data_IF_889964580858
#
_entry.id   IF_889964580858
#
_cell.length_a   1.000
_cell.length_b   1.000
_cell.length_c   1.000
_cell.angle_alpha   90.00
_cell.angle_beta   90.00
_cell.angle_gamma   90.00
#
_symmetry.space_group_name_H-M   'P 1'
#
loop_
_entity.id
_entity.type
_entity.pdbx_description
1 polymer ?
#
# COMPACT_ATOMS: atom_id res chain seq x y z
N UNK A 1 6.78 9.75 -11.77
CA UNK A 1 8.18 9.86 -11.08
C UNK A 1 9.30 9.17 -11.64
N UNK A 2 10.58 9.42 -11.56
CA UNK A 2 11.71 8.46 -11.96
C UNK A 2 13.02 8.39 -11.21
N UNK A 3 12.62 6.76 -10.35
CA UNK A 3 13.25 6.33 -9.38
C UNK A 3 14.73 5.77 -10.17
N UNK A 4 15.53 6.07 -9.91
CA UNK A 4 17.01 5.22 -9.87
C UNK A 4 17.10 4.92 -8.74
N UNK A 5 18.55 3.64 -8.84
CA UNK A 5 19.62 3.60 -7.97
C UNK A 5 20.74 4.41 -8.34
N UNK A 6 21.25 5.03 -7.04
CA UNK A 6 22.81 5.74 -6.97
C UNK A 6 23.84 5.57 -5.89
N UNK A 7 24.68 5.23 -6.46
CA UNK A 7 25.97 5.60 -5.43
C UNK A 7 26.02 6.53 -5.01
N UNK A 8 25.44 7.10 -3.64
CA UNK A 8 25.29 7.97 -3.02
C UNK A 8 26.55 8.57 -2.62
N UNK A 9 27.18 8.49 -2.93
CA UNK A 9 28.48 9.69 -2.52
C UNK A 9 28.69 10.92 -2.18
N UNK A 10 28.23 11.30 -0.90
CA UNK A 10 28.40 12.43 -0.79
C UNK A 10 29.30 13.24 -0.39
N UNK A 11 29.80 14.26 -1.47
CA UNK A 11 30.99 14.87 -1.51
C UNK A 11 31.03 15.77 -0.36
N UNK A 12 32.59 15.81 0.37
CA UNK A 12 32.85 16.40 1.60
C UNK A 12 32.06 18.23 1.28
N UNK A 13 32.16 18.98 0.44
CA UNK A 13 31.20 20.73 0.37
C UNK A 13 29.77 19.54 1.02
N UNK A 14 29.09 18.83 0.13
CA UNK A 14 27.43 18.62 0.85
C UNK A 14 27.82 18.17 1.92
N UNK A 15 28.73 17.25 2.56
CA UNK A 15 28.31 16.64 4.59
C UNK A 15 28.97 18.12 5.42
N UNK A 16 29.77 18.93 4.94
CA UNK A 16 30.08 20.24 6.06
C UNK A 16 28.54 21.32 5.40
N UNK A 17 27.89 21.49 4.35
CA UNK A 17 26.74 22.18 4.04
C UNK A 17 25.97 21.84 5.48
N UNK A 18 25.67 20.13 5.63
CA UNK A 18 24.49 19.57 6.12
C UNK A 18 25.28 20.19 7.36
N UNK A 19 26.12 19.69 7.99
CA UNK A 19 26.56 20.05 9.29
C UNK A 19 26.36 21.27 9.82
N UNK A 20 26.45 22.24 9.06
CA UNK A 20 26.27 23.65 9.84
C UNK A 20 24.65 23.39 9.45
N UNK A 21 23.81 23.08 9.21
CA UNK A 21 22.50 23.02 8.45
C UNK A 21 22.08 22.34 10.33
N UNK A 22 22.65 21.49 10.24
CA UNK A 22 21.62 20.66 11.69
C UNK A 22 22.17 21.63 13.07
N UNK A 23 23.51 22.48 13.25
CA UNK A 23 24.05 22.64 13.93
C UNK A 23 23.44 23.96 13.72
N UNK A 24 22.93 24.35 13.02
CA UNK A 24 22.15 25.88 12.83
C UNK A 24 20.30 25.26 13.54
N UNK A 25 19.98 24.25 13.08
CA UNK A 25 18.84 23.76 14.00
C UNK A 25 18.80 23.59 15.58
N UNK A 26 19.96 22.56 15.52
CA UNK A 26 19.72 22.62 17.45
C UNK A 26 19.87 23.97 18.14
N UNK A 27 20.89 25.15 17.21
CA UNK A 27 20.83 25.85 17.89
C UNK A 27 19.21 27.19 17.90
N UNK A 28 18.58 26.75 17.11
CA UNK A 28 17.32 26.80 17.03
C UNK A 28 16.28 26.56 17.78
N UNK A 29 16.46 24.95 17.93
CA UNK A 29 16.05 24.10 18.88
C UNK A 29 16.72 24.37 20.24
N UNK A 30 16.25 25.05 21.62
CA UNK A 30 16.94 25.18 22.43
C UNK A 30 16.98 23.80 23.63
N UNK A 31 18.00 23.86 23.92
CA UNK A 31 18.67 22.56 24.33
C UNK A 31 18.09 22.13 25.75
N UNK A 32 17.04 20.81 25.30
CA UNK A 32 16.29 19.85 26.03
C UNK A 32 15.41 18.70 25.58
N UNK A 33 14.85 19.34 24.41
CA UNK A 33 13.62 18.31 23.95
C UNK A 33 14.35 17.20 22.86
N UNK A 34 15.28 17.29 22.07
CA UNK A 34 15.68 16.46 21.34
C UNK A 34 16.12 14.65 21.53
N UNK A 35 17.10 14.41 22.66
CA UNK A 35 17.02 13.56 22.93
C UNK A 35 16.13 12.81 23.80
N UNK A 36 15.05 12.86 23.99
CA UNK A 36 14.25 12.63 24.68
C UNK A 36 13.10 11.67 23.62
N UNK A 37 13.04 11.70 22.48
CA UNK A 37 12.04 11.28 21.80
C UNK A 37 12.23 10.32 20.98
N UNK A 38 13.96 9.70 20.65
CA UNK A 38 14.23 8.95 19.72
C UNK A 38 14.27 7.31 20.64
N UNK A 39 13.77 7.16 21.45
CA UNK A 39 14.12 5.82 22.28
C UNK A 39 12.53 5.05 22.47
N UNK A 40 11.42 6.38 22.20
CA UNK A 40 9.99 5.35 22.07
C UNK A 40 9.49 4.58 21.05
N UNK A 41 10.13 5.00 19.94
CA UNK A 41 9.77 4.10 18.69
C UNK A 41 11.02 3.14 18.62
N UNK A 42 11.64 2.69 19.04
CA UNK A 42 12.60 1.41 19.36
C UNK A 42 12.05 0.76 20.12
N UNK A 43 11.36 0.56 21.52
CA UNK A 43 10.70 -0.06 22.54
C UNK A 43 9.83 -0.61 21.66
N UNK A 44 8.81 -0.17 20.83
CA UNK A 44 7.66 -0.64 20.40
C UNK A 44 7.98 -1.82 18.98
N UNK A 45 9.50 -1.48 18.47
CA UNK A 45 9.68 -2.68 17.47
C UNK A 45 10.01 -4.03 17.89
N UNK A 46 10.61 -3.87 18.90
CA UNK A 46 11.21 -5.25 20.05
C UNK A 46 10.11 -6.16 20.69
N UNK A 47 9.00 -5.35 21.08
CA UNK A 47 7.89 -6.20 21.50
C UNK A 47 7.29 -6.71 20.60
N UNK A 48 7.05 -6.52 19.55
CA UNK A 48 6.27 -7.37 18.04
C UNK A 48 7.18 -8.77 17.79
N UNK A 49 8.31 -8.68 18.06
CA UNK A 49 8.70 -9.91 17.47
C UNK A 49 8.99 -11.03 18.32
N UNK A 50 8.41 -11.01 19.68
CA UNK A 50 8.50 -11.87 20.57
C UNK A 50 7.04 -12.69 21.04
N UNK A 51 5.98 -11.67 19.90
CA UNK A 51 4.34 -12.39 19.86
C UNK A 51 4.22 -13.56 18.87
N UNK A 52 5.21 -13.12 17.59
CA UNK A 52 4.97 -14.32 16.58
C UNK A 52 5.95 -15.34 16.53
N UNK A 53 6.89 -15.87 17.80
CA UNK A 53 7.45 -17.03 17.53
C UNK A 53 6.72 -18.02 19.14
N UNK A 54 6.21 -17.73 19.22
CA UNK A 54 5.08 -19.12 20.00
C UNK A 54 3.88 -19.85 19.17
N UNK A 55 3.65 -19.54 17.74
CA UNK A 55 2.49 -19.80 17.32
C UNK A 55 2.77 -20.63 16.19
N UNK A 56 4.35 -21.09 16.31
CA UNK A 56 4.88 -22.44 14.95
C UNK A 56 5.61 -23.05 15.68
N UNK A 57 5.04 -24.01 16.84
CA UNK A 57 5.45 -25.43 17.43
C UNK A 57 4.83 -25.63 18.56
N UNK A 58 3.71 -26.04 18.37
CA UNK A 58 2.35 -26.83 18.89
C UNK A 58 1.71 -27.87 17.84
N UNK A 59 2.05 -28.88 17.66
CA UNK A 59 0.82 -29.54 16.42
C UNK A 59 2.02 -30.29 15.98
N UNK A 60 2.70 -32.07 16.16
CA UNK A 60 2.99 -32.68 16.50
C UNK A 60 3.55 -33.31 17.43
N UNK A 61 3.31 -34.35 18.01
CA UNK A 61 3.48 -35.33 19.47
C UNK A 61 2.06 -34.90 20.43
N UNK A 62 1.02 -35.37 19.98
CA UNK A 62 0.76 -36.55 21.08
C UNK A 62 -0.69 -37.04 20.07
N UNK A 63 -0.84 -38.52 20.11
CA UNK A 63 -1.40 -39.90 20.80
C UNK A 63 -0.48 -40.87 20.27
N UNK A 64 -0.19 -41.56 21.85
CA UNK A 64 0.47 -43.04 21.31
C UNK A 64 0.02 -43.79 22.18
N UNK A 65 -0.68 -45.04 22.10
CA UNK A 65 -1.18 -46.02 22.78
C UNK A 65 -1.35 -46.32 23.85
N UNK A 66 -2.78 -47.07 24.12
CA UNK A 66 -2.94 -47.81 25.14
C UNK A 66 -4.15 -48.90 24.52
N UNK A 67 -3.52 -49.94 24.31
CA UNK A 67 -4.47 -51.16 24.20
C UNK A 67 -5.27 -51.52 25.99
N UNK A 68 -5.45 -52.84 25.53
CA UNK A 68 -6.32 -53.47 24.49
C UNK A 68 -8.06 -53.73 24.85
N UNK A 69 -8.59 -54.87 24.41
CA UNK A 69 -9.12 -55.99 24.28
C UNK A 69 -9.45 -56.49 23.37
N UNK A 70 -10.28 -58.05 23.62
CA UNK A 70 -10.78 -58.85 22.65
C UNK A 70 -12.49 -58.49 22.74
N UNK A 71 -13.40 -58.91 22.20
CA UNK A 71 -13.13 -60.46 21.56
C UNK A 71 -14.43 -60.65 20.61
N UNK A 72 -14.05 -61.82 19.69
CA UNK A 72 -14.74 -62.60 19.14
C UNK A 72 -16.29 -62.22 17.51
N UNK A 73 -15.71 -63.02 16.59
CA UNK A 73 -16.93 -63.58 15.87
C UNK A 73 -17.26 -62.98 15.03
N UNK A 74 -17.10 -63.46 13.31
CA UNK A 74 -18.07 -63.74 12.28
C UNK A 74 -19.42 -63.36 11.86
N UNK A 75 -19.69 -63.42 10.65
CA UNK A 75 -19.35 -64.40 9.47
C UNK A 75 -19.77 -64.03 8.15
N UNK A 76 -19.41 -64.27 6.80
CA UNK A 76 -20.04 -64.73 6.14
C UNK A 76 -20.73 -63.97 4.92
N UNK A 77 -20.62 -63.20 3.94
CA UNK A 77 -20.88 -62.80 2.23
C UNK A 77 -22.59 -62.42 2.06
N UNK A 78 -22.87 -61.46 1.24
CA UNK A 78 -24.11 -61.89 0.27
C UNK A 78 -24.78 -60.63 -0.13
N UNK A 79 -25.12 -60.43 -1.73
CA UNK A 79 -26.21 -60.40 -2.41
C UNK A 79 -26.09 -58.85 -3.00
N UNK A 80 -26.23 -58.37 -4.10
CA UNK A 80 -26.68 -57.56 -4.68
C UNK A 80 -28.33 -56.73 -4.53
N UNK A 81 -28.61 -55.30 -4.91
CA UNK A 81 -29.31 -54.90 -6.18
C UNK A 81 -29.40 -53.48 -6.04
N UNK A 82 -29.54 -52.96 -7.14
CA UNK A 82 -29.70 -51.39 -7.67
C UNK A 82 -30.75 -50.61 -6.82
N UNK A 83 -31.49 -49.47 -6.87
CA UNK A 83 -30.64 -48.21 -8.19
C UNK A 83 -30.64 -47.11 -7.44
N UNK A 84 -30.46 -46.25 -7.85
CA UNK A 84 -30.69 -44.64 -8.37
C UNK A 84 -29.50 -43.80 -8.08
N UNK A 85 -29.27 -43.14 -9.90
CA UNK A 85 -29.07 -42.22 -10.54
C UNK A 85 -29.78 -40.83 -10.81
N UNK A 86 -29.36 -39.98 -9.82
CA UNK A 86 -30.28 -38.57 -10.08
C UNK A 86 -29.55 -37.99 -8.82
N UNK A 87 -28.94 -36.81 -8.70
CA UNK A 87 -28.73 -35.72 -9.93
C UNK A 87 -27.44 -34.47 -9.11
N UNK A 88 -26.52 -34.34 -10.04
CA UNK A 88 -25.77 -33.54 -9.74
C UNK A 88 -26.20 -32.19 -9.91
N UNK A 89 -26.10 -31.53 -8.69
CA UNK A 89 -26.55 -30.32 -8.78
C UNK A 89 -25.25 -29.38 -9.26
N UNK A 90 -25.47 -28.15 -10.43
CA UNK A 90 -24.37 -27.43 -10.43
C UNK A 90 -24.35 -26.38 -9.57
N UNK A 91 -23.08 -25.95 -9.64
CA UNK A 91 -22.80 -25.17 -8.74
C UNK A 91 -23.64 -23.67 -9.14
N UNK A 92 -24.20 -23.43 -8.39
CA UNK A 92 -25.50 -22.21 -8.63
C UNK A 92 -24.96 -20.72 -9.10
N UNK A 93 -25.16 -20.08 -10.58
CA UNK A 93 -25.07 -19.02 -10.78
C UNK A 93 -24.87 -17.83 -9.68
N UNK A 94 -23.11 -17.78 -10.27
CA UNK A 94 -22.74 -16.49 -9.77
C UNK A 94 -23.98 -14.66 -9.62
N UNK A 95 -24.19 -14.58 -8.36
CA UNK A 95 -25.39 -13.64 -7.95
C UNK A 95 -24.74 -12.52 -8.38
N UNK A 96 -25.66 -11.91 -9.88
CA UNK A 96 -24.58 -10.40 -10.52
C UNK A 96 -24.76 -9.23 -9.68
N UNK A 97 -25.38 -9.57 -8.11
CA UNK A 97 -25.52 -7.95 -7.32
C UNK A 97 -25.14 -8.37 -5.78
N UNK A 98 -24.06 -8.95 -6.01
CA UNK A 98 -22.81 -8.51 -4.51
C UNK A 98 -22.53 -7.36 -5.26
N UNK A 99 -23.27 -6.38 -3.97
CA UNK A 99 -22.64 -5.08 -3.60
C UNK A 99 -21.26 -5.26 -3.24
N UNK A 100 -20.71 -4.51 -4.20
CA UNK A 100 -18.92 -4.83 -3.94
C UNK A 100 -18.62 -4.28 -2.60
N UNK A 101 -18.07 -5.23 -1.66
CA UNK A 101 -17.73 -4.94 -0.59
C UNK A 101 -16.64 -3.83 -0.75
N UNK A 102 -17.06 -2.77 -0.16
CA UNK A 102 -16.20 -1.41 -0.13
C UNK A 102 -15.50 -0.89 1.32
N UNK A 103 -14.72 -0.40 1.25
CA UNK A 103 -14.15 0.03 2.74
C UNK A 103 -14.25 1.73 2.45
N UNK A 104 -15.03 2.33 2.73
CA UNK A 104 -14.86 4.13 2.68
C UNK A 104 -14.41 5.03 3.69
N UNK A 105 -12.87 4.68 3.07
CA UNK A 105 -11.99 5.52 3.75
C UNK A 105 -11.08 6.36 3.71
N UNK A 106 -11.78 6.67 2.29
CA UNK A 106 -11.35 8.16 1.99
C UNK A 106 -12.68 9.66 2.14
N UNK A 107 -12.25 10.68 2.21
CA UNK A 107 -13.41 11.72 2.52
C UNK A 107 -13.41 12.69 1.72
N UNK A 108 -12.37 12.89 0.63
CA UNK A 108 -12.14 13.59 -0.55
C UNK A 108 -12.88 12.58 -1.79
N UNK A 109 -12.84 11.36 -1.69
CA UNK A 109 -12.67 10.74 -2.88
C UNK A 109 -13.98 9.76 -2.89
N UNK A 110 -15.04 9.64 -1.84
CA UNK A 110 -16.08 9.14 -1.15
C UNK A 110 -17.07 9.34 -2.58
N UNK A 111 -17.85 10.32 -2.70
CA UNK A 111 -18.93 10.77 -3.49
C UNK A 111 -18.03 9.42 -5.40
N UNK A 112 -17.36 9.79 -5.22
CA UNK A 112 -16.68 9.15 -6.98
C UNK A 112 -16.57 7.95 -6.53
N UNK A 113 -16.47 7.29 -5.31
CA UNK A 113 -16.14 5.91 -5.39
C UNK A 113 -17.63 4.85 -4.61
N UNK A 114 -18.29 5.72 -4.01
CA UNK A 114 -19.38 5.48 -4.41
C UNK A 114 -19.82 4.95 -5.99
N UNK A 115 -20.25 5.93 -6.71
CA UNK A 115 -20.23 5.63 -7.66
C UNK A 115 -19.70 4.59 -8.62
N UNK A 116 -18.20 4.64 -8.28
CA UNK A 116 -17.55 3.82 -9.08
C UNK A 116 -17.76 2.28 -8.74
N UNK A 117 -18.32 1.66 -7.61
CA UNK A 117 -19.11 0.19 -6.44
C UNK A 117 -19.92 0.15 -7.10
N UNK A 118 -20.53 1.44 -7.80
CA UNK A 118 -22.57 1.18 -8.19
C UNK A 118 -22.38 1.16 -9.56
N UNK A 119 -21.33 1.06 -10.20
CA UNK A 119 -21.34 0.76 -11.46
C UNK A 119 -20.86 -0.11 -12.29
N UNK A 120 -22.03 -0.41 -13.23
CA UNK A 120 -22.51 -2.18 -13.76
C UNK A 120 -21.37 -2.51 -14.49
N UNK A 121 -21.00 -3.88 -14.43
CA UNK A 121 -19.99 -4.63 -14.54
C UNK A 121 -19.71 -4.47 -16.69
N UNK A 122 -20.18 -4.40 -17.28
CA UNK A 122 -20.43 -4.06 -18.66
C UNK A 122 -19.68 -2.69 -18.90
N UNK A 123 -19.41 -1.53 -18.00
CA UNK A 123 -19.05 -0.72 -17.66
C UNK A 123 -17.70 -0.22 -17.08
N UNK A 124 -17.22 -1.57 -16.40
CA UNK A 124 -15.79 -1.59 -15.55
C UNK A 124 -14.76 -2.10 -16.54
N UNK A 125 -13.56 -1.47 -16.55
CA UNK A 125 -12.33 -2.37 -17.10
C UNK A 125 -11.66 -3.00 -15.55
N UNK A 126 -11.74 -4.34 -15.85
CA UNK A 126 -11.38 -5.27 -15.18
C UNK A 126 -9.37 -6.34 -15.03
N UNK A 127 -9.50 -5.73 -14.09
CA UNK A 127 -7.78 -5.93 -14.12
C UNK A 127 -7.39 -7.01 -12.97
N UNK A 128 -7.21 -8.74 -12.89
CA UNK A 128 -6.47 -9.08 -11.86
C UNK A 128 -7.02 -8.87 -10.59
N UNK A 129 -8.16 -8.68 -10.53
CA UNK A 129 -9.10 -8.22 -9.42
C UNK A 129 -9.24 -6.83 -9.19
N UNK A 130 -8.53 -5.93 -9.32
CA UNK A 130 -8.92 -4.46 -9.75
C UNK A 130 -10.10 -4.43 -10.68
N UNK A 131 -10.86 -2.82 -10.28
CA UNK A 131 -12.07 -3.15 -11.04
C UNK A 131 -11.56 -0.82 -10.72
N UNK A 132 -12.01 -0.17 -12.43
CA UNK A 132 -11.49 1.00 -13.08
C UNK A 132 -12.74 1.08 -13.76
N UNK A 133 -13.02 2.78 -14.69
CA UNK A 133 -13.66 3.36 -15.17
C UNK A 133 -12.69 4.45 -15.63
N UNK A 134 -12.47 3.92 -17.11
CA UNK A 134 -11.48 5.14 -17.96
C UNK A 134 -13.10 5.92 -18.48
N UNK A 135 -12.92 6.69 -17.55
CA UNK A 135 -13.77 8.06 -17.35
C UNK A 135 -13.63 9.47 -17.27
N UNK A 136 -13.05 10.67 -17.49
CA UNK A 136 -12.59 12.21 -16.55
C UNK A 136 -13.57 12.18 -15.12
N UNK A 137 -14.55 11.64 -15.02
CA UNK A 137 -15.27 11.77 -14.01
C UNK A 137 -14.16 10.77 -12.24
N UNK A 138 -13.25 9.64 -12.70
CA UNK A 138 -12.88 8.92 -12.01
C UNK A 138 -11.23 9.23 -12.35
N UNK A 139 -11.05 10.13 -13.60
CA UNK A 139 -9.64 10.79 -13.06
C UNK A 139 -8.86 11.61 -12.04
N UNK A 140 -7.83 11.09 -11.55
CA UNK A 140 -7.32 12.48 -10.48
C UNK A 140 -6.37 13.05 -11.09
N UNK A 141 -5.32 12.62 -11.80
CA UNK A 141 -4.53 13.43 -12.83
C UNK A 141 -4.44 13.11 -13.66
N UNK A 142 -3.76 14.18 -14.32
CA UNK A 142 -2.68 13.61 -15.64
C UNK A 142 -1.59 13.93 -15.66
N UNK A 143 -0.21 12.94 -15.88
CA UNK A 143 1.10 13.50 -15.86
C UNK A 143 1.88 13.25 -17.27
N UNK A 144 3.29 13.69 -17.29
CA UNK A 144 3.76 13.59 -18.92
C UNK A 144 3.68 12.23 -19.31
N UNK A 145 3.83 12.02 -20.87
CA UNK A 145 4.26 11.30 -21.28
C UNK A 145 2.86 10.11 -21.43
N UNK A 146 2.04 10.75 -20.86
CA UNK A 146 0.48 9.92 -21.35
C UNK A 146 0.18 9.44 -20.27
N UNK A 147 0.56 9.40 -19.41
CA UNK A 147 0.63 8.74 -17.50
C UNK A 147 -0.98 9.57 -17.17
N UNK A 148 -1.59 8.71 -16.74
CA UNK A 148 -2.99 9.32 -16.36
C UNK A 148 -3.12 8.26 -14.93
N UNK A 149 -3.81 9.10 -13.86
CA UNK A 149 -4.18 8.77 -12.61
C UNK A 149 -5.39 8.63 -12.40
N UNK A 150 -5.98 7.27 -12.38
CA UNK A 150 -7.88 7.22 -12.43
C UNK A 150 -7.82 6.39 -10.40
N UNK A 151 -9.10 6.54 -10.13
CA UNK A 151 -9.75 6.07 -8.98
C UNK A 151 -9.90 4.26 -9.46
N UNK A 152 -9.67 3.83 -8.43
CA UNK A 152 -9.90 2.34 -8.62
C UNK A 152 -10.42 1.81 -6.96
N UNK A 153 -11.02 0.38 -7.46
CA UNK A 153 -11.41 -0.55 -6.12
C UNK A 153 -10.50 -2.09 -6.58
N UNK A 154 -10.32 -2.43 -5.64
CA UNK A 154 -9.97 -3.73 -5.27
C UNK A 154 -11.16 -4.54 -5.36
N UNK A 155 -11.40 -6.03 -5.50
CA UNK A 155 -12.37 -6.90 -5.04
C UNK A 155 -12.42 -7.00 -3.21
N UNK A 156 -10.78 -6.82 -2.44
CA UNK A 156 -11.20 -7.22 -1.42
C UNK A 156 -11.87 -5.58 -0.46
N UNK A 157 -12.12 -4.67 -1.80
CA UNK A 157 -12.54 -3.01 -1.33
C UNK A 157 -12.23 -2.44 -0.94
N UNK A 158 -10.36 -2.44 -1.05
CA UNK A 158 -9.53 -0.81 -0.66
C UNK A 158 -9.35 -0.16 -2.03
N UNK A 159 -9.86 1.09 -1.51
CA UNK A 159 -9.35 1.85 -2.33
C UNK A 159 -8.05 2.45 -2.83
N UNK A 160 -7.58 2.65 -4.09
CA UNK A 160 -6.81 2.39 -4.89
C UNK A 160 -6.33 3.87 -5.47
N UNK A 161 -5.03 4.20 -5.88
CA UNK A 161 -4.97 5.02 -6.95
C UNK A 161 -4.67 3.95 -8.07
N UNK A 162 -4.68 4.39 -9.12
CA UNK A 162 -3.93 3.43 -10.58
C UNK A 162 -3.69 4.32 -11.48
N UNK A 163 -2.33 4.33 -11.47
CA UNK A 163 -1.31 4.85 -12.53
C UNK A 163 -1.39 4.09 -13.97
N UNK A 164 -1.79 4.74 -15.20
CA UNK A 164 -2.12 3.51 -16.02
C UNK A 164 -1.16 4.75 -17.28
N UNK A 165 -0.05 3.74 -18.14
CA UNK A 165 0.78 4.45 -18.83
C UNK A 165 0.78 3.61 -20.14
N UNK A 166 1.03 4.20 -21.16
CA UNK A 166 0.99 3.67 -22.53
C UNK A 166 1.97 2.42 -22.26
N UNK A 167 2.24 1.75 -23.02
CA UNK A 167 2.98 0.43 -23.10
C UNK A 167 4.79 0.68 -23.92
N UNK A 168 4.78 2.25 -24.69
CA UNK A 168 5.61 2.66 -25.35
C UNK A 168 6.67 3.24 -23.92
N UNK A 169 6.11 3.60 -22.78
CA UNK A 169 6.66 4.08 -22.34
C UNK A 169 6.83 2.81 -20.24
N UNK A 170 6.40 1.60 -20.85
CA UNK A 170 5.97 0.72 -19.98
C UNK A 170 7.11 0.46 -18.87
N UNK A 171 8.30 0.76 -19.56
CA UNK A 171 10.04 0.42 -18.78
C UNK A 171 9.92 1.60 -17.28
N UNK A 172 9.46 2.68 -17.62
CA UNK A 172 9.25 3.69 -16.80
C UNK A 172 8.72 3.11 -15.42
N UNK A 173 7.47 2.72 -15.59
CA UNK A 173 6.38 1.98 -14.78
C UNK A 173 6.73 1.13 -14.09
N UNK A 174 7.75 0.03 -15.05
CA UNK A 174 8.37 -1.39 -13.99
C UNK A 174 9.43 -0.76 -13.61
N UNK A 175 10.07 -0.12 -13.95
CA UNK A 175 11.24 0.62 -12.90
C UNK A 175 10.67 1.28 -11.38
N UNK A 176 9.63 1.66 -12.02
CA UNK A 176 8.87 2.54 -10.57
C UNK A 176 8.59 1.76 -9.63
N UNK A 177 7.83 0.56 -10.15
CA UNK A 177 7.17 -0.56 -9.54
C UNK A 177 8.32 -1.35 -8.87
N UNK A 178 9.36 -1.92 -9.88
CA UNK A 178 10.85 -2.63 -9.16
C UNK A 178 10.92 -1.53 -7.77
N UNK A 179 11.10 -0.52 -7.72
CA UNK A 179 11.68 -0.14 -6.55
C UNK A 179 10.57 0.08 -5.53
N UNK A 180 9.05 0.54 -5.69
CA UNK A 180 8.28 0.65 -4.49
C UNK A 180 7.72 -0.90 -4.41
N UNK A 181 8.57 -1.81 -4.40
CA UNK A 181 8.21 -3.37 -4.09
C UNK A 181 9.11 -3.58 -2.91
N UNK A 182 10.52 -2.83 -2.80
CA UNK A 182 10.97 -2.74 -2.00
C UNK A 182 11.16 -3.01 -0.45
N UNK A 183 11.22 -4.10 0.53
CA UNK A 183 10.84 -4.27 1.49
C UNK A 183 11.05 -2.81 2.41
N UNK A 184 12.16 -2.36 2.24
CA UNK A 184 12.82 -0.94 2.67
C UNK A 184 12.16 0.38 2.45
N UNK A 185 11.44 -0.13 1.28
CA UNK A 185 10.28 1.17 1.22
C UNK A 185 8.91 1.02 1.87
N UNK A 186 9.12 0.45 2.72
CA UNK A 186 7.19 -0.52 3.25
C UNK A 186 7.25 0.56 4.45
N UNK A 187 7.24 1.49 4.31
CA UNK A 187 7.16 3.10 5.33
C UNK A 187 5.72 3.52 5.55
N UNK A 188 5.74 4.01 6.71
CA UNK A 188 4.51 4.93 6.58
C UNK A 188 4.23 6.49 5.96
N UNK A 189 6.17 7.23 5.65
CA UNK A 189 6.12 8.22 4.43
C UNK A 189 6.38 7.52 3.34
N UNK A 190 6.20 6.84 2.95
CA UNK A 190 6.30 6.12 1.40
C UNK A 190 4.92 5.64 0.79
N UNK A 191 4.46 6.16 -0.18
CA UNK A 191 3.28 5.45 -0.58
C UNK A 191 2.90 4.24 -1.23
N UNK A 192 2.39 3.25 -0.22
CA UNK A 192 2.62 2.30 -0.51
C UNK A 192 1.90 1.37 -1.57
N UNK A 193 3.04 1.27 -2.38
CA UNK A 193 3.27 -0.39 -3.67
C UNK A 193 1.62 -1.01 -3.20
N UNK A 194 0.16 -1.71 -3.99
CA UNK A 194 -0.86 -2.23 -3.73
C UNK A 194 -0.59 -3.55 -4.86
N UNK A 195 -0.32 -3.29 -6.15
CA UNK A 195 -0.43 -4.24 -7.20
C UNK A 195 0.25 -3.28 -8.34
N UNK A 196 0.36 -4.36 -9.61
CA UNK A 196 0.54 -4.25 -10.76
C UNK A 196 0.00 -5.07 -11.69
N UNK A 197 -1.04 -4.48 -12.64
CA UNK A 197 -1.59 -5.15 -13.74
C UNK A 197 -0.91 -4.50 -14.90
N UNK A 198 -1.43 -5.53 -16.10
CA UNK A 198 -1.06 -4.59 -17.74
C UNK A 198 -1.90 -5.46 -18.67
N UNK A 199 -2.46 -4.65 -19.99
CA UNK A 199 -3.46 -5.18 -20.95
C UNK A 199 -2.03 -5.01 -21.68
N UNK A 200 -2.84 -5.46 -23.41
CA UNK A 200 -2.11 -5.15 -24.62
C UNK A 200 -1.46 -3.96 -25.06
N UNK A 201 -2.25 -2.85 -24.45
CA UNK A 201 -1.91 -1.48 -24.81
C UNK A 201 -1.38 -1.10 -23.70
N UNK A 202 -1.60 -0.92 -22.25
CA UNK A 202 -0.78 -0.01 -20.84
C UNK A 202 -0.35 -1.11 -19.78
N UNK A 203 0.21 -0.83 -19.20
CA UNK A 203 0.24 -0.97 -17.85
C UNK A 203 -0.22 -0.28 -16.48
N UNK A 204 -0.61 -0.54 -15.58
CA UNK A 204 -1.37 -0.16 -14.47
C UNK A 204 -0.48 -0.91 -13.59
N UNK A 205 0.14 0.59 -12.65
CA UNK A 205 0.63 0.71 -11.34
C UNK A 205 -0.24 1.13 -10.18
N UNK A 206 -0.89 0.46 -8.97
CA UNK A 206 -1.57 0.10 -8.38
C UNK A 206 -1.13 0.64 -7.23
N UNK A 207 -1.72 1.82 -6.70
CA UNK A 207 -0.95 2.22 -5.44
C UNK A 207 -2.05 2.65 -4.38
N UNK A 208 -1.63 3.01 -3.22
CA UNK A 208 -2.30 3.70 -2.12
C UNK A 208 -3.13 4.70 -2.88
N UNK A 209 -4.42 5.11 -2.47
CA UNK A 209 -5.08 6.20 -2.57
C UNK A 209 -5.08 7.32 -1.46
N UNK A 210 -4.30 8.42 -1.52
CA UNK A 210 -3.94 9.72 -1.01
C UNK A 210 -5.20 10.60 -0.95
N UNK A 211 -5.23 11.50 -0.18
CA UNK A 211 -6.60 12.89 0.02
C UNK A 211 -5.82 13.92 -0.76
N UNK A 212 -4.54 14.61 -0.90
CA UNK A 212 -4.38 15.70 -1.41
C UNK A 212 -2.63 15.89 -1.89
N UNK A 213 -2.30 16.11 -2.73
CA UNK A 213 -0.93 16.68 -3.18
C UNK A 213 -0.29 17.98 -1.92
N UNK A 214 0.80 17.51 -1.53
CA UNK A 214 1.40 18.99 -0.56
C UNK A 214 0.77 20.22 -1.39
N UNK A 215 0.91 20.47 -2.47
CA UNK A 215 0.70 22.14 -2.72
C UNK A 215 -0.87 22.25 -2.90
N UNK A 216 -2.22 21.25 -3.31
CA UNK A 216 -3.14 21.90 -2.58
C UNK A 216 -3.23 21.60 -1.14
N UNK A 217 -2.64 20.77 -0.40
CA UNK A 217 -2.72 21.07 0.90
C UNK A 217 -2.65 22.08 1.60
N UNK A 218 -1.19 22.83 0.89
CA UNK A 218 -1.00 24.28 1.45
C UNK A 218 -1.79 25.55 0.83
N UNK A 219 -2.40 25.11 -0.07
CA UNK A 219 -3.37 25.92 -0.14
C UNK A 219 -4.37 26.15 0.38
N UNK A 220 -5.43 25.24 0.12
CA UNK A 220 -6.75 24.97 0.49
C UNK A 220 -7.20 24.79 2.19
N UNK A 221 -6.41 23.98 2.67
CA UNK A 221 -6.37 23.37 4.19
C UNK A 221 -5.07 23.85 5.19
N UNK A 222 -4.57 24.81 4.80
CA UNK A 222 -3.19 24.98 6.26
C UNK A 222 -4.57 25.97 6.77
N UNK A 223 -4.39 25.81 8.52
CA UNK A 223 -5.11 26.54 9.74
C UNK A 223 -4.62 28.04 9.36
N UNK A 224 -6.24 28.55 9.43
CA UNK A 224 -5.68 30.38 9.60
C UNK A 224 -5.57 30.87 10.82
N UNK A 225 -5.16 30.07 11.64
CA UNK A 225 -4.20 30.83 12.92
C UNK A 225 -2.81 30.35 12.72
N UNK A 226 -1.95 31.49 12.92
CA UNK A 226 -0.55 31.24 12.80
C UNK A 226 0.42 30.47 13.18
N UNK A 227 0.10 30.19 14.73
CA UNK A 227 0.57 29.01 15.67
C UNK A 227 0.36 27.56 15.13
N UNK A 228 -1.05 27.53 14.94
CA UNK A 228 -1.30 26.40 14.13
C UNK A 228 -0.91 25.80 12.88
N UNK A 229 -0.75 27.02 11.98
CA UNK A 229 -0.34 26.57 10.13
C UNK A 229 1.23 26.23 10.77
N UNK A 230 1.99 27.15 11.57
CA UNK A 230 3.57 27.07 11.39
C UNK A 230 3.57 25.72 12.21
N UNK A 231 2.36 24.78 13.20
CA UNK A 231 3.05 23.78 13.66
C UNK A 231 2.53 22.85 12.45
N UNK A 232 1.70 22.79 11.81
CA UNK A 232 1.37 21.81 11.01
C UNK A 232 2.42 22.07 9.53
N UNK A 233 2.73 22.90 9.48
CA UNK A 233 4.14 23.31 8.16
C UNK A 233 5.02 22.44 9.19
N UNK A 234 5.57 22.52 10.38
CA UNK A 234 6.62 21.81 11.02
C UNK A 234 6.73 20.55 10.86
N UNK A 235 5.12 19.89 10.95
CA UNK A 235 4.74 18.35 11.01
C UNK A 235 5.15 17.76 9.48
N UNK A 236 4.61 18.26 8.36
CA UNK A 236 4.80 18.20 6.81
C UNK A 236 6.17 18.19 6.85
N UNK A 237 6.53 19.31 6.94
CA UNK A 237 8.36 19.04 6.69
C UNK A 237 8.97 17.62 7.08
N UNK A 238 9.05 17.67 8.96
CA UNK A 238 9.08 16.51 9.39
C UNK A 238 8.99 15.07 8.26
N UNK A 239 7.78 14.71 7.97
CA UNK A 239 7.51 14.08 7.23
C UNK A 239 7.94 13.29 6.26
N UNK A 240 8.51 15.03 5.25
CA UNK A 240 8.85 14.81 4.29
C UNK A 240 10.37 14.30 4.22
N UNK A 241 11.01 14.80 5.33
CA UNK A 241 12.10 14.77 5.70
C UNK A 241 12.85 13.05 6.32
N UNK A 242 11.85 12.30 6.63
CA UNK A 242 11.43 11.22 7.23
C UNK A 242 11.44 10.18 5.88
N UNK A 243 10.59 10.82 4.59
CA UNK A 243 10.63 10.13 3.45
C UNK A 243 12.21 10.21 3.00
N UNK A 244 12.53 11.16 2.85
CA UNK A 244 14.35 11.12 1.94
C UNK A 244 15.06 10.38 2.72
N UNK A 245 14.86 10.35 4.31
CA UNK A 245 15.56 9.57 4.80
C UNK A 245 15.43 7.65 4.85
N UNK A 246 13.95 7.20 4.48
CA UNK A 246 14.23 5.96 4.36
C UNK A 246 14.59 5.89 2.57
N UNK A 247 14.04 6.47 1.37
CA UNK A 247 14.61 6.46 0.18
C UNK A 247 15.72 6.45 0.10
N UNK A 248 16.91 7.29 0.78
CA UNK A 248 18.33 7.76 0.86
C UNK A 248 19.08 6.49 1.72
N UNK A 249 18.21 5.70 2.45
CA UNK A 249 18.91 4.35 3.03
C UNK A 249 19.69 3.55 2.54
N UNK A 250 20.68 3.12 3.07
CA UNK A 250 21.93 2.57 2.12
C UNK A 250 21.59 1.16 1.65
N UNK A 251 20.72 0.80 1.95
CA UNK A 251 19.63 -0.44 1.44
C UNK A 251 19.31 -0.07 0.58
N UNK A 252 18.72 0.80 0.47
CA UNK A 252 17.60 1.03 -0.81
C UNK A 252 18.25 2.12 -1.77
N UNK A 253 19.20 2.90 -1.21
CA UNK A 253 19.77 3.88 -2.28
C UNK A 253 19.12 4.58 -3.48
N UNK A 254 17.70 5.02 -2.69
CA UNK A 254 16.51 5.54 -4.39
C UNK A 254 16.70 6.90 -3.92
N UNK A 255 17.56 7.30 -5.52
CA UNK A 255 16.81 9.06 -5.50
C UNK A 255 15.85 9.30 -6.34
N UNK A 256 14.71 10.15 -5.54
CA UNK A 256 13.75 10.45 -6.45
C UNK A 256 14.13 11.30 -7.56
N UNK A 257 14.74 11.90 -7.55
CA UNK A 257 14.87 13.09 -8.79
C UNK A 257 13.87 14.35 -9.03
N UNK A 258 12.83 14.28 -8.89
CA UNK A 258 12.01 15.10 -8.90
C UNK A 258 10.83 15.43 -7.92
N UNK A 259 11.42 16.09 -6.91
CA UNK A 259 10.88 15.99 -5.51
C UNK A 259 9.99 17.47 -5.77
N UNK A 260 9.09 17.63 -5.45
CA UNK A 260 8.17 18.98 -5.65
C UNK A 260 6.90 18.81 -4.85
N UNK A 261 6.16 19.92 -4.54
CA UNK A 261 5.25 20.03 -4.04
C UNK A 261 3.85 19.00 -4.66
N UNK A 262 4.22 19.03 -6.26
CA UNK A 262 2.93 17.86 -6.25
C UNK A 262 2.93 16.25 -6.48
N UNK A 263 4.28 15.87 -6.12
CA UNK A 263 4.63 14.75 -5.88
C UNK A 263 4.79 14.04 -4.30
N UNK A 264 4.48 15.46 -3.47
CA UNK A 264 4.62 14.92 -2.11
C UNK A 264 2.71 14.80 -1.84
N UNK A 265 2.04 13.83 -1.50
CA UNK A 265 0.99 13.50 -1.37
C UNK A 265 0.52 13.28 0.11
N UNK A 266 -0.59 13.76 0.78
CA UNK A 266 -1.38 13.82 2.12
C UNK A 266 -1.98 12.09 2.21
N UNK A 267 -1.64 11.77 2.79
CA UNK A 267 -2.30 10.71 3.31
C UNK A 267 -3.78 10.86 3.98
N UNK A 268 -4.51 9.86 4.71
CA UNK A 268 -5.64 9.83 5.43
C UNK A 268 -4.99 10.10 6.86
N UNK A 269 -5.82 11.24 7.43
CA UNK A 269 -5.51 11.68 8.92
C UNK A 269 -6.25 10.69 9.79
#
# INVERSE_FOLDING_TARGET
MILNTADIEMDEVMKKKLHKLDESLRLAAGSSAVDSLCEETAALSTSRKKKKKRKKKKIQQEVGSQESEQQDKEDTAGTSVEESISSVQPLTLENPNISRRWHQTSHRWRPKLEKLANIDASRTHRLAGLTLVIDSEFLIANGSDGTQVFLGLRDDGTEVAVKRMIRFNYQVLKNEEEFLRLPELDSPSIVRYVDFAEDDNFGYLVLQLCEYTLEEYIQDHLPDDSAERTLVLKKLVKEVLCSLEVLHNQQSRVVHRDIKPQNVLIGRS
#
